data_IF_136138586935
#
_entry.id   IF_136138586935
#
_cell.length_a   1.000
_cell.length_b   1.000
_cell.length_c   1.000
_cell.angle_alpha   90.00
_cell.angle_beta   90.00
_cell.angle_gamma   90.00
#
_symmetry.space_group_name_H-M   'P 1'
#
loop_
_entity.id
_entity.type
_entity.pdbx_description
1 polymer ?
#
# COMPACT_ATOMS: atom_id res chain seq x y z
N UNK A 1 30.37 1.27 15.82
CA UNK A 1 30.17 1.96 17.13
C UNK A 1 29.69 3.70 17.21
N UNK A 2 30.04 4.55 15.95
CA UNK A 2 29.83 5.59 15.88
C UNK A 2 28.30 5.99 15.65
N UNK A 3 27.59 5.09 15.17
CA UNK A 3 26.30 5.51 14.95
C UNK A 3 25.16 5.66 16.26
N UNK A 4 25.69 4.76 17.42
CA UNK A 4 24.89 4.44 18.63
C UNK A 4 24.51 5.71 19.64
N UNK A 5 25.29 6.97 19.35
CA UNK A 5 25.42 7.60 20.04
C UNK A 5 24.63 8.87 19.47
N UNK A 6 24.24 8.64 18.09
CA UNK A 6 23.40 9.43 17.58
C UNK A 6 22.06 9.84 17.63
N UNK A 7 21.15 10.67 17.60
CA UNK A 7 20.16 10.78 18.08
C UNK A 7 19.19 10.58 16.86
N UNK A 8 18.01 9.76 16.71
CA UNK A 8 17.21 10.21 15.57
C UNK A 8 16.10 10.43 15.29
N UNK A 9 15.65 11.42 14.74
CA UNK A 9 13.98 12.10 14.42
C UNK A 9 13.41 11.59 13.14
N UNK A 10 12.54 10.75 13.26
CA UNK A 10 11.28 10.15 12.65
C UNK A 10 10.05 11.57 12.07
N UNK A 11 9.84 11.65 10.81
CA UNK A 11 8.85 12.61 10.91
C UNK A 11 8.11 11.76 10.60
N UNK A 12 6.70 11.70 10.34
CA UNK A 12 5.32 10.93 10.42
C UNK A 12 5.85 9.68 10.82
N UNK A 13 4.52 9.15 11.96
CA UNK A 13 4.82 7.86 12.35
C UNK A 13 3.54 7.28 12.05
N UNK A 14 2.95 6.91 10.48
CA UNK A 14 2.31 5.86 9.83
C UNK A 14 2.81 4.57 10.24
N UNK A 15 1.87 3.50 9.00
CA UNK A 15 2.68 2.07 8.87
C UNK A 15 3.89 2.02 8.38
N UNK A 16 4.94 3.58 8.38
CA UNK A 16 6.20 2.56 8.14
C UNK A 16 6.89 3.77 8.95
N UNK A 17 6.66 4.95 9.08
CA UNK A 17 7.72 5.60 10.36
C UNK A 17 7.36 5.03 12.40
N UNK A 18 6.52 4.88 12.36
CA UNK A 18 6.04 3.91 13.33
C UNK A 18 6.94 2.39 13.93
N UNK A 19 7.02 1.26 12.81
CA UNK A 19 7.79 0.66 12.92
C UNK A 19 9.11 0.77 12.84
N UNK A 20 9.87 1.39 12.05
CA UNK A 20 11.14 1.61 12.14
C UNK A 20 11.69 2.82 13.00
N UNK A 21 10.69 3.77 13.43
CA UNK A 21 10.97 4.35 15.02
C UNK A 21 11.27 3.49 16.70
N UNK A 22 10.39 2.26 16.40
CA UNK A 22 9.80 1.17 16.98
C UNK A 22 11.28 -0.06 17.08
N UNK A 23 11.70 -0.34 16.03
CA UNK A 23 13.17 -0.95 15.18
C UNK A 23 14.33 -0.17 15.80
N UNK A 24 14.25 1.08 15.23
CA UNK A 24 15.35 1.64 15.96
C UNK A 24 15.77 2.03 17.70
N UNK A 25 14.90 2.39 17.93
CA UNK A 25 14.81 2.08 19.47
C UNK A 25 14.89 0.94 20.38
N UNK A 26 14.57 -0.06 19.74
CA UNK A 26 14.87 -1.42 20.02
C UNK A 26 16.51 -2.02 19.89
N UNK A 27 16.99 -1.30 18.81
CA UNK A 27 18.46 -1.18 18.52
C UNK A 27 19.38 -0.32 19.61
N UNK A 28 18.53 0.19 20.22
CA UNK A 28 19.44 0.93 20.93
C UNK A 28 20.00 2.58 21.15
N UNK A 29 18.96 3.39 19.80
CA UNK A 29 19.33 4.06 19.80
C UNK A 29 17.77 5.25 20.17
N UNK A 30 18.64 6.46 20.47
CA UNK A 30 17.37 7.51 20.96
C UNK A 30 16.67 7.98 20.13
N UNK A 31 15.70 7.61 19.76
CA UNK A 31 14.63 8.28 19.06
C UNK A 31 13.41 8.78 19.56
N UNK A 32 13.23 10.45 18.59
CA UNK A 32 12.06 10.98 18.55
C UNK A 32 11.37 10.87 17.49
N UNK A 33 10.06 10.48 18.09
CA UNK A 33 9.16 10.80 16.86
C UNK A 33 7.98 11.50 16.54
N UNK A 34 8.00 12.28 15.12
CA UNK A 34 6.89 13.36 14.88
C UNK A 34 5.57 12.73 14.13
N UNK A 35 4.51 13.57 14.48
CA UNK A 35 3.23 13.27 14.01
C UNK A 35 2.51 14.11 14.14
N UNK A 36 1.78 14.96 13.35
CA UNK A 36 0.76 16.02 13.16
C UNK A 36 -0.54 15.67 14.23
N UNK A 37 -0.98 14.73 14.00
CA UNK A 37 -2.18 14.05 15.23
C UNK A 37 -1.67 13.87 16.52
N UNK A 38 -2.36 14.32 17.40
CA UNK A 38 -2.44 14.62 18.82
C UNK A 38 -2.64 13.23 19.37
N UNK A 39 -3.82 12.78 18.84
CA UNK A 39 -4.56 11.30 19.21
C UNK A 39 -3.13 10.10 18.96
N UNK A 40 -2.59 10.20 17.54
CA UNK A 40 -1.37 9.38 17.34
C UNK A 40 -0.50 9.46 18.35
N UNK A 41 0.05 10.85 18.60
CA UNK A 41 1.58 11.21 19.91
C UNK A 41 0.89 10.14 20.86
N UNK A 42 -0.67 10.93 21.43
CA UNK A 42 -1.05 10.48 22.86
C UNK A 42 -0.93 9.23 22.66
N UNK A 43 -1.52 8.48 21.59
CA UNK A 43 -1.63 7.06 22.16
C UNK A 43 -0.13 6.15 22.03
N UNK A 44 0.42 6.47 21.53
CA UNK A 44 2.05 5.79 21.24
C UNK A 44 2.95 6.59 22.92
N UNK A 45 2.61 7.62 22.99
CA UNK A 45 3.39 8.18 24.26
C UNK A 45 2.72 7.58 25.53
N UNK A 46 1.85 6.51 25.33
CA UNK A 46 1.10 5.78 26.28
C UNK A 46 1.39 4.18 26.00
N UNK A 47 2.46 3.81 25.62
CA UNK A 47 3.05 2.45 24.79
C UNK A 47 1.89 1.93 24.05
N UNK A 48 1.03 2.28 23.43
CA UNK A 48 -0.01 2.15 22.73
C UNK A 48 0.36 1.99 21.22
N UNK A 49 -0.54 1.31 20.17
CA UNK A 49 -0.16 1.05 18.74
C UNK A 49 -1.31 2.31 18.43
N UNK A 50 -1.55 2.47 16.94
CA UNK A 50 -2.75 3.39 16.45
C UNK A 50 -2.55 2.55 15.20
N UNK A 51 -2.08 1.56 14.70
CA UNK A 51 -2.08 0.40 13.63
C UNK A 51 -1.86 -0.63 13.88
N UNK A 52 -2.51 -1.46 12.79
CA UNK A 52 -2.60 -3.27 13.12
C UNK A 52 -1.00 -3.60 12.58
N UNK A 53 -0.38 -4.05 13.19
CA UNK A 53 0.76 -4.80 12.62
C UNK A 53 0.95 -5.92 14.10
N UNK A 54 1.64 -6.95 13.53
CA UNK A 54 2.01 -8.18 13.85
C UNK A 54 3.42 -7.48 15.07
N UNK A 55 3.34 -8.23 16.18
CA UNK A 55 4.49 -7.67 17.17
C UNK A 55 5.07 -6.38 17.57
N UNK A 56 4.42 -5.37 16.98
CA UNK A 56 4.73 -3.72 17.23
C UNK A 56 3.96 -3.34 18.17
N UNK A 57 3.38 -3.48 18.95
CA UNK A 57 2.93 -3.25 19.98
C UNK A 57 3.84 -3.54 21.15
N UNK A 58 4.48 -4.52 21.76
CA UNK A 58 5.67 -5.11 22.38
C UNK A 58 6.95 -4.47 22.14
N UNK A 59 7.09 -3.88 20.50
CA UNK A 59 8.07 -2.99 20.42
C UNK A 59 8.13 -1.56 21.01
N UNK A 60 7.02 -0.94 20.85
CA UNK A 60 6.77 -0.05 21.32
C UNK A 60 6.26 0.61 22.69
N UNK A 61 5.78 -0.78 23.29
CA UNK A 61 5.84 -0.72 24.77
C UNK A 61 6.91 -0.62 25.50
N UNK A 62 7.87 -1.23 24.96
CA UNK A 62 9.14 -1.46 25.36
C UNK A 62 10.00 -0.08 25.25
N UNK A 63 10.18 0.50 23.84
CA UNK A 63 10.71 1.44 23.86
C UNK A 63 10.06 2.70 24.05
N UNK A 64 9.22 3.21 24.62
CA UNK A 64 8.32 4.29 25.77
C UNK A 64 8.98 3.92 26.81
N UNK A 65 8.43 3.28 27.74
CA UNK A 65 8.61 2.16 29.03
C UNK A 65 9.95 2.63 29.43
N UNK A 66 11.44 2.24 28.72
CA UNK A 66 12.23 2.66 28.62
C UNK A 66 13.28 3.70 28.26
N UNK A 67 12.52 4.78 27.70
CA UNK A 67 12.57 6.27 27.42
C UNK A 67 12.96 6.44 25.90
N UNK A 68 13.40 5.24 25.35
CA UNK A 68 14.43 5.43 24.14
C UNK A 68 13.39 5.94 22.87
N UNK A 69 12.48 5.90 22.86
CA UNK A 69 11.11 6.34 21.84
C UNK A 69 10.37 7.44 22.99
N UNK A 70 10.28 8.56 22.52
CA UNK A 70 9.80 9.92 22.59
C UNK A 70 8.93 10.38 21.27
N UNK A 71 7.46 10.30 21.48
CA UNK A 71 6.62 11.40 20.38
C UNK A 71 6.02 12.81 20.76
N UNK A 72 6.23 13.90 19.87
CA UNK A 72 5.70 15.23 19.71
C UNK A 72 5.07 15.23 18.58
N UNK A 73 4.21 16.31 18.65
CA UNK A 73 3.85 17.36 17.51
C UNK A 73 4.21 18.02 16.65
N UNK A 74 6.13 18.17 16.81
CA UNK A 74 6.84 18.95 16.19
C UNK A 74 7.95 18.16 16.21
N UNK A 75 8.93 18.71 14.93
CA UNK A 75 10.15 18.15 15.19
C UNK A 75 11.41 18.80 16.38
N UNK A 76 11.93 17.72 16.80
CA UNK A 76 12.87 18.06 17.34
C UNK A 76 14.50 17.77 16.83
N UNK A 77 15.12 18.13 17.48
CA UNK A 77 16.57 18.03 17.30
C UNK A 77 17.20 16.46 16.79
N UNK A 78 18.22 16.44 15.91
CA UNK A 78 18.44 15.08 15.73
C UNK A 78 19.89 14.93 15.33
N UNK A 79 20.08 13.88 14.79
CA UNK A 79 21.71 13.83 13.86
C UNK A 79 21.41 12.76 12.66
N UNK A 80 20.12 12.16 12.57
CA UNK A 80 19.78 11.35 11.50
C UNK A 80 17.98 11.63 11.76
N UNK A 81 17.92 12.06 10.66
CA UNK A 81 16.21 12.23 10.25
C UNK A 81 15.68 11.75 9.18
N UNK A 82 14.48 11.01 9.43
CA UNK A 82 13.56 9.70 8.87
C UNK A 82 12.37 10.71 8.15
N UNK A 83 11.78 10.53 7.05
CA UNK A 83 10.97 11.71 6.94
C UNK A 83 10.21 10.25 6.17
N UNK A 84 8.70 9.94 6.63
CA UNK A 84 8.19 9.20 6.57
C UNK A 84 6.70 9.43 6.04
N UNK A 85 6.46 10.65 5.87
CA UNK A 85 5.16 10.82 5.73
C UNK A 85 4.18 10.64 4.52
N UNK A 86 3.16 11.14 4.23
CA UNK A 86 2.21 10.31 3.10
C UNK A 86 2.60 11.34 1.54
N UNK A 87 2.52 10.77 0.70
CA UNK A 87 2.40 11.60 -0.61
C UNK A 87 1.20 10.89 -1.34
N UNK A 88 -0.16 11.40 -0.98
CA UNK A 88 -1.69 11.40 -1.58
C UNK A 88 -1.44 12.19 -3.47
N UNK A 89 -2.47 11.80 -3.64
CA UNK A 89 -2.82 12.86 -5.07
C UNK A 89 -3.16 14.23 -4.72
N UNK A 90 -2.84 15.32 -5.55
CA UNK A 90 -3.97 16.46 -5.73
C UNK A 90 -4.86 16.17 -6.03
N UNK A 91 -6.55 16.63 -5.51
CA UNK A 91 -7.58 16.68 -5.93
C UNK A 91 -7.20 17.69 -7.62
N UNK A 92 -7.33 16.39 -8.74
CA UNK A 92 -7.23 17.63 -10.05
C UNK A 92 -7.86 16.60 -10.95
N UNK A 93 -8.14 16.93 -12.28
CA UNK A 93 -9.16 16.11 -13.53
C UNK A 93 -7.70 15.60 -13.92
N UNK A 94 -7.94 14.76 -14.25
CA UNK A 94 -7.13 14.08 -15.73
C UNK A 94 -5.73 13.10 -14.90
N UNK A 95 -4.34 12.80 -15.68
CA UNK A 95 -3.83 12.25 -14.86
C UNK A 95 -3.69 12.54 -13.43
N UNK A 96 -3.56 11.78 -12.25
CA UNK A 96 -3.42 11.74 -10.86
C UNK A 96 -1.89 12.17 -10.45
N UNK A 97 -1.88 13.68 -9.79
CA UNK A 97 -0.73 14.42 -9.77
C UNK A 97 -0.12 13.83 -8.23
N UNK A 98 0.88 13.67 -7.69
CA UNK A 98 1.81 13.27 -6.33
C UNK A 98 1.31 13.96 -5.86
N UNK A 99 1.25 14.73 -4.72
CA UNK A 99 1.50 15.62 -3.92
C UNK A 99 2.68 15.28 -2.85
N UNK A 100 3.51 16.40 -3.02
CA UNK A 100 4.37 15.93 -2.27
C UNK A 100 5.04 17.08 -1.17
N UNK A 101 3.97 17.88 -1.21
CA UNK A 101 3.84 18.82 -0.05
C UNK A 101 4.18 18.74 1.34
N UNK A 102 3.56 17.64 1.59
CA UNK A 102 4.10 16.79 2.95
C UNK A 102 5.94 16.59 3.52
N UNK A 103 6.23 16.04 1.92
CA UNK A 103 7.74 16.03 2.14
C UNK A 103 8.10 17.39 2.40
N UNK A 104 8.11 18.44 1.99
CA UNK A 104 8.60 19.82 1.70
C UNK A 104 8.32 20.05 2.47
N UNK A 105 7.21 20.10 3.17
CA UNK A 105 6.87 20.59 4.78
C UNK A 105 7.50 20.03 5.74
N UNK A 106 8.09 18.52 5.64
CA UNK A 106 8.11 18.03 6.96
C UNK A 106 10.20 18.55 6.71
N UNK A 107 10.96 18.81 5.44
CA UNK A 107 11.76 18.72 5.57
C UNK A 107 12.33 20.54 5.54
N UNK A 108 10.81 21.81 5.51
CA UNK A 108 11.47 22.64 6.24
C UNK A 108 10.79 22.35 7.43
N UNK A 109 10.14 21.98 8.19
CA UNK A 109 10.21 22.19 9.58
C UNK A 109 10.93 21.30 10.67
N UNK A 110 12.45 20.45 10.01
CA UNK A 110 13.34 19.96 10.57
C UNK A 110 14.84 20.56 10.27
N UNK A 111 14.54 21.90 9.09
CA UNK A 111 15.37 22.69 8.84
C UNK A 111 16.40 23.19 9.60
N UNK A 112 16.08 24.10 10.43
CA UNK A 112 16.42 24.93 12.21
C UNK A 112 17.09 24.04 12.82
N UNK A 113 17.17 22.89 12.44
CA UNK A 113 17.90 21.74 13.38
C UNK A 113 18.97 21.20 12.49
N UNK A 114 19.20 21.03 11.45
CA UNK A 114 20.16 20.03 10.69
C UNK A 114 21.50 20.89 10.75
N UNK A 115 22.84 20.50 10.89
CA UNK A 115 23.85 20.17 11.60
C UNK A 115 24.92 19.65 10.58
N UNK A 116 26.31 20.08 10.43
CA UNK A 116 27.47 19.60 9.35
C UNK A 116 27.30 18.27 10.11
N UNK A 117 27.43 17.35 8.90
CA UNK A 117 27.47 15.86 9.45
C UNK A 117 25.65 15.04 9.60
N UNK A 118 24.67 15.83 9.45
CA UNK A 118 23.55 15.47 9.65
C UNK A 118 23.32 14.40 8.66
N UNK A 119 22.77 13.22 8.35
CA UNK A 119 21.91 12.85 7.86
C UNK A 119 20.28 12.74 7.56
N UNK A 120 19.84 13.20 6.56
CA UNK A 120 18.24 12.94 6.03
C UNK A 120 17.68 11.90 5.29
N UNK A 121 17.04 11.43 5.28
CA UNK A 121 16.86 10.44 4.55
C UNK A 121 15.11 10.23 4.80
N UNK A 122 15.05 10.18 3.03
CA UNK A 122 13.30 10.10 2.81
C UNK A 122 13.71 8.76 2.65
N UNK A 123 12.29 8.05 3.06
CA UNK A 123 11.92 6.47 3.29
C UNK A 123 10.56 6.97 2.18
N UNK A 124 9.74 7.90 2.24
CA UNK A 124 8.79 8.15 2.00
C UNK A 124 8.03 7.48 0.08
N UNK A 125 7.57 7.07 -0.20
CA UNK A 125 7.46 6.49 -1.72
C UNK A 125 7.20 8.11 -2.51
N UNK A 126 8.23 8.23 -4.08
CA UNK A 126 7.62 9.62 -3.88
C UNK A 126 8.28 9.95 -5.49
N UNK A 127 8.13 10.65 -6.37
CA UNK A 127 8.36 10.80 -7.74
C UNK A 127 10.06 11.31 -7.90
N UNK A 128 10.20 10.98 -8.84
CA UNK A 128 11.98 10.78 -8.97
C UNK A 128 12.09 12.19 -8.75
N UNK A 129 13.28 12.88 -8.79
CA UNK A 129 13.53 14.26 -8.13
C UNK A 129 13.12 15.05 -6.74
N UNK A 130 12.47 14.12 -6.49
CA UNK A 130 11.48 14.85 -4.45
C UNK A 130 13.03 14.66 -3.69
N UNK A 131 13.99 13.51 -3.37
CA UNK A 131 15.63 13.97 -2.89
C UNK A 131 16.01 15.09 -2.83
N UNK A 132 15.99 16.01 -4.43
CA UNK A 132 17.16 16.95 -4.84
C UNK A 132 15.76 18.22 -4.58
N UNK A 133 14.71 18.44 -4.24
CA UNK A 133 13.62 19.40 -3.93
C UNK A 133 13.76 19.18 -2.53
N UNK A 134 14.28 18.97 -1.45
CA UNK A 134 14.31 18.10 -0.08
C UNK A 134 15.70 19.74 -0.11
N UNK A 135 16.94 18.97 -0.95
CA UNK A 135 18.01 19.61 -0.77
C UNK A 135 17.82 21.26 -1.06
N UNK A 136 17.08 21.46 -2.36
CA UNK A 136 16.52 22.82 -2.42
C UNK A 136 15.99 24.10 -1.37
N UNK A 137 15.08 22.87 -0.67
CA UNK A 137 14.72 23.56 0.55
C UNK A 137 15.39 23.65 1.11
N UNK A 138 16.44 22.69 1.58
CA UNK A 138 17.55 23.42 2.57
C UNK A 138 18.27 23.96 2.03
N UNK A 139 18.72 24.67 0.77
CA UNK A 139 19.45 25.80 0.18
C UNK A 139 18.84 27.39 0.46
N UNK A 140 17.17 27.20 0.40
CA UNK A 140 16.70 28.29 0.53
C UNK A 140 16.76 28.58 2.03
N UNK A 141 16.36 27.59 3.63
CA UNK A 141 16.62 28.07 4.17
C UNK A 141 18.13 28.38 4.94
N UNK A 142 19.16 28.33 4.18
CA UNK A 142 20.56 28.99 4.10
C UNK A 142 21.26 27.38 4.77
N UNK A 143 21.16 26.68 4.91
CA UNK A 143 21.80 25.52 4.75
C UNK A 143 23.00 25.15 4.20
N UNK A 144 24.62 24.83 4.27
CA UNK A 144 25.64 24.68 3.78
C UNK A 144 25.47 22.70 3.24
N UNK A 145 24.68 22.21 2.28
CA UNK A 145 24.55 21.34 1.44
C UNK A 145 25.58 20.45 1.91
N UNK A 146 26.92 21.07 0.85
CA UNK A 146 27.85 19.96 0.80
C UNK A 146 28.42 19.77 2.52
N UNK A 147 28.27 20.13 3.40
CA UNK A 147 28.21 19.06 4.71
C UNK A 147 26.77 18.18 5.41
N UNK A 148 25.73 18.14 4.66
CA UNK A 148 24.83 17.47 4.96
C UNK A 148 24.24 16.42 4.05
N UNK A 149 24.29 15.17 4.61
CA UNK A 149 23.87 13.78 3.53
C UNK A 149 22.79 13.45 3.50
N UNK A 150 22.15 13.95 2.20
CA UNK A 150 20.98 13.84 1.76
C UNK A 150 20.58 12.37 1.00
N UNK A 151 20.14 11.94 1.38
CA UNK A 151 19.51 10.52 0.57
C UNK A 151 18.20 9.86 0.97
N UNK A 152 17.99 8.76 -0.47
CA UNK A 152 16.93 8.31 -0.52
C UNK A 152 16.55 6.96 -0.20
N UNK A 153 15.91 6.30 0.73
CA UNK A 153 15.92 5.01 0.99
C UNK A 153 14.40 4.38 0.77
N UNK A 154 13.85 3.67 0.06
CA UNK A 154 12.34 3.35 0.03
C UNK A 154 12.01 2.19 1.15
N UNK A 155 10.68 2.21 1.58
CA UNK A 155 10.63 1.13 2.21
C UNK A 155 9.75 0.30 1.12
N UNK A 156 9.84 -1.28 1.39
CA UNK A 156 9.97 -2.73 0.90
C UNK A 156 8.77 -3.52 1.48
N UNK A 157 8.40 -3.21 2.48
CA UNK A 157 7.53 -4.55 3.60
C UNK A 157 6.29 -4.28 3.19
N UNK A 158 5.78 -5.47 3.42
CA UNK A 158 4.33 -5.72 3.61
C UNK A 158 3.98 -5.81 4.55
N UNK A 159 2.71 -5.43 4.91
CA UNK A 159 1.81 -4.96 5.89
C UNK A 159 1.16 -6.19 6.51
N UNK A 160 1.42 -6.51 7.72
CA UNK A 160 1.26 -7.89 8.48
C UNK A 160 2.86 -8.52 8.62
N UNK A 161 4.09 -8.49 8.20
CA UNK A 161 5.22 -8.97 8.27
C UNK A 161 6.25 -7.57 8.54
N UNK A 162 5.63 -5.89 8.21
CA UNK A 162 6.44 -5.07 8.84
C UNK A 162 7.80 -5.63 9.27
N UNK A 163 7.68 -5.87 10.84
CA UNK A 163 8.95 -6.15 11.71
C UNK A 163 9.83 -6.82 11.17
N UNK A 164 9.24 -7.92 10.53
CA UNK A 164 10.59 -8.93 10.38
C UNK A 164 11.20 -8.14 9.12
N UNK A 165 10.43 -7.79 8.17
CA UNK A 165 10.84 -7.70 6.95
C UNK A 165 11.61 -5.56 6.86
N UNK A 166 11.30 -4.66 7.51
CA UNK A 166 12.89 -3.83 8.01
C UNK A 166 13.83 -4.55 8.30
N UNK A 167 14.27 -5.94 9.02
CA UNK A 167 15.10 -6.12 9.03
C UNK A 167 15.96 -6.98 7.84
N UNK A 168 15.09 -7.61 7.37
CA UNK A 168 15.28 -9.21 6.51
C UNK A 168 15.44 -8.87 5.38
N UNK A 169 14.56 -7.46 4.28
CA UNK A 169 14.84 -7.12 3.70
C UNK A 169 15.98 -6.53 2.91
N UNK A 170 16.24 -6.37 1.79
CA UNK A 170 17.15 -5.51 0.77
C UNK A 170 17.15 -4.36 1.03
N UNK A 171 18.36 -3.55 1.10
CA UNK A 171 17.55 -1.98 1.05
C UNK A 171 18.22 -1.46 -0.35
N UNK A 172 17.83 -0.12 -0.85
CA UNK A 172 18.23 0.67 -1.61
C UNK A 172 18.56 1.30 -1.50
N UNK A 173 19.73 2.06 -1.55
CA UNK A 173 20.00 3.35 -0.24
C UNK A 173 20.87 4.26 -1.65
N UNK A 174 20.06 5.15 -2.20
CA UNK A 174 20.92 6.39 -3.37
C UNK A 174 20.72 8.15 -2.70
N UNK A 175 21.85 8.35 -2.24
CA UNK A 175 22.35 9.69 -2.00
C UNK A 175 22.30 10.69 -3.03
N UNK A 176 22.45 12.01 -2.57
CA UNK A 176 22.44 12.93 -3.35
C UNK A 176 24.01 13.23 -3.91
N UNK A 177 24.63 12.70 -3.31
CA UNK A 177 26.36 12.50 -3.46
C UNK A 177 26.52 10.91 -3.19
N UNK A 178 28.46 10.51 -3.50
CA UNK A 178 28.53 9.10 -3.01
C UNK A 178 28.79 9.19 -1.59
N UNK A 179 29.03 9.95 -0.78
CA UNK A 179 29.82 10.03 0.62
C UNK A 179 28.03 10.17 1.28
N UNK A 180 27.14 10.78 0.70
CA UNK A 180 26.06 10.58 1.35
C UNK A 180 25.02 9.16 0.85
N UNK A 181 25.45 8.48 -0.13
CA UNK A 181 24.94 7.14 -0.08
C UNK A 181 26.13 6.42 0.40
N UNK A 182 27.18 6.76 1.00
CA UNK A 182 27.93 5.63 1.52
C UNK A 182 27.79 5.87 3.02
N UNK A 183 26.96 7.22 3.95
CA UNK A 183 27.06 7.30 4.94
C UNK A 183 25.70 6.91 5.45
N UNK A 184 24.72 6.80 4.79
CA UNK A 184 23.48 6.52 4.78
C UNK A 184 23.15 5.20 4.74
N UNK A 185 24.04 4.26 4.02
CA UNK A 185 24.34 3.19 3.65
C UNK A 185 24.89 2.29 4.81
N UNK A 186 25.62 2.79 5.32
CA UNK A 186 26.57 2.57 6.47
C UNK A 186 25.98 2.52 8.31
N UNK A 187 24.60 3.29 7.87
CA UNK A 187 23.77 3.27 8.79
C UNK A 187 22.57 1.98 8.66
N UNK A 188 21.97 2.09 7.65
CA UNK A 188 21.48 1.09 7.75
C UNK A 188 22.01 -0.21 7.73
N UNK A 189 23.25 -0.77 7.37
CA UNK A 189 24.05 -1.69 7.87
C UNK A 189 23.95 -1.98 9.25
N UNK A 190 23.67 -1.01 10.05
CA UNK A 190 23.56 -1.29 11.91
C UNK A 190 22.32 -2.07 12.50
N UNK A 191 21.64 -2.02 11.43
CA UNK A 191 20.37 -2.94 12.21
C UNK A 191 19.91 -4.34 10.98
N UNK A 192 19.86 -3.68 9.52
CA UNK A 192 19.16 -4.45 8.53
C UNK A 192 20.45 -5.68 8.50
N UNK A 193 19.51 -7.00 8.01
CA UNK A 193 20.23 -8.05 7.64
C UNK A 193 20.64 -8.43 6.42
N UNK A 194 19.53 -7.73 5.70
CA UNK A 194 19.41 -7.54 3.65
C UNK A 194 20.91 -7.33 3.31
N UNK A 195 20.92 -6.85 1.95
CA UNK A 195 21.87 -6.40 1.31
C UNK A 195 21.68 -4.89 1.62
N UNK A 196 22.86 -3.85 1.60
CA UNK A 196 22.09 -2.37 1.52
C UNK A 196 23.04 -2.16 0.31
N UNK A 197 21.91 -1.97 -0.97
CA UNK A 197 22.77 -1.65 -2.14
C UNK A 197 22.68 -0.42 -2.82
N UNK A 198 23.69 0.05 -3.08
CA UNK A 198 24.21 1.50 -3.00
C UNK A 198 24.40 2.13 -4.56
N UNK A 199 23.69 3.05 -4.53
CA UNK A 199 23.31 3.76 -5.89
C UNK A 199 22.95 5.37 -5.59
N UNK A 200 22.08 6.00 -6.66
CA UNK A 200 22.08 7.30 -7.10
C UNK A 200 20.36 7.61 -6.08
N UNK A 201 20.13 9.04 -5.84
CA UNK A 201 18.90 9.16 -5.08
C UNK A 201 18.07 9.15 -6.24
N UNK A 202 17.91 9.44 -7.68
CA UNK A 202 16.96 8.98 -8.80
C UNK A 202 16.47 7.86 -9.44
N UNK A 203 18.48 7.08 -9.19
CA UNK A 203 18.04 5.48 -9.55
C UNK A 203 17.10 4.75 -8.15
N UNK A 204 17.12 5.11 -6.71
CA UNK A 204 16.78 4.05 -5.91
C UNK A 204 15.20 4.72 -6.04
N UNK A 205 14.31 6.11 -6.20
CA UNK A 205 13.28 6.77 -6.32
C UNK A 205 12.14 5.86 -7.16
N UNK A 206 13.27 5.81 -8.55
CA UNK A 206 12.78 5.24 -9.70
C UNK A 206 12.80 3.42 -9.75
N UNK A 207 13.47 2.95 -8.83
CA UNK A 207 13.25 1.49 -8.47
C UNK A 207 12.02 1.24 -7.53
N UNK A 208 11.62 1.81 -6.44
CA UNK A 208 10.51 1.72 -5.79
C UNK A 208 9.64 1.65 -6.54
N UNK A 209 9.05 2.90 -7.38
CA UNK A 209 8.32 3.18 -8.79
C UNK A 209 7.93 1.65 -9.86
N UNK A 210 8.81 1.48 -10.07
CA UNK A 210 9.15 0.34 -11.20
C UNK A 210 8.66 -0.99 -10.32
N UNK A 211 8.98 -1.30 -9.32
CA UNK A 211 8.38 -2.73 -8.49
C UNK A 211 6.95 -2.21 -8.65
N UNK A 212 6.41 -1.45 -7.88
CA UNK A 212 5.06 -1.02 -8.38
C UNK A 212 3.90 -1.05 -9.67
N UNK A 213 5.02 -0.89 -10.43
CA UNK A 213 4.24 -0.18 -11.66
C UNK A 213 4.41 -1.95 -12.83
N UNK A 214 5.62 -2.25 -12.43
CA UNK A 214 5.63 -3.86 -12.74
C UNK A 214 4.68 -5.18 -12.37
N UNK A 215 3.94 -4.62 -11.14
CA UNK A 215 2.82 -5.56 -10.65
C UNK A 215 2.06 -5.49 -11.14
N UNK A 216 1.80 -3.84 -10.97
CA UNK A 216 0.74 -3.17 -11.69
C UNK A 216 0.06 -4.25 -13.24
N UNK A 217 1.19 -3.80 -14.04
CA UNK A 217 1.06 -4.37 -15.21
C UNK A 217 0.95 -5.55 -15.57
N UNK A 218 1.42 -6.35 -14.82
CA UNK A 218 1.59 -8.03 -14.79
C UNK A 218 0.05 -8.22 -14.22
N UNK A 219 -0.70 -7.49 -13.28
CA UNK A 219 -2.03 -8.04 -12.81
C UNK A 219 -3.06 -7.21 -14.08
N UNK A 220 -2.58 -6.29 -15.17
CA UNK A 220 -3.34 -5.61 -15.95
C UNK A 220 -3.28 -6.45 -16.89
N UNK A 221 -2.56 -7.49 -17.32
CA UNK A 221 -2.19 -8.61 -18.28
C UNK A 221 -3.09 -9.34 -17.87
N UNK A 222 -3.31 -10.01 -16.65
CA UNK A 222 -4.19 -11.40 -16.15
C UNK A 222 -5.47 -10.70 -16.41
N UNK A 223 -5.68 -9.45 -15.58
CA UNK A 223 -7.30 -8.57 -15.34
C UNK A 223 -7.88 -8.72 -17.38
N UNK A 224 -7.03 -8.44 -18.29
CA UNK A 224 -6.96 -8.33 -19.42
C UNK A 224 -7.47 -9.83 -20.27
N UNK A 225 -6.84 -10.40 -20.09
CA UNK A 225 -7.07 -12.01 -20.27
C UNK A 225 -8.82 -12.42 -19.96
N UNK A 226 -8.48 -12.17 -18.98
CA UNK A 226 -9.94 -12.35 -17.87
C UNK A 226 -11.33 -11.88 -18.83
N UNK A 227 -11.57 -10.82 -19.22
CA UNK A 227 -11.98 -10.41 -20.36
C UNK A 227 -12.53 -10.62 -21.42
N UNK A 228 -10.98 -11.32 -21.99
CA UNK A 228 -11.00 -11.75 -23.22
C UNK A 228 -11.60 -13.37 -23.02
N UNK A 229 -11.31 -13.86 -22.25
CA UNK A 229 -11.83 -15.52 -21.54
C UNK A 229 -13.24 -14.96 -21.48
N UNK A 230 -13.64 -14.17 -20.48
CA UNK A 230 -15.01 -14.17 -20.18
C UNK A 230 -16.07 -13.85 -21.56
N UNK A 231 -15.69 -13.60 -22.46
CA UNK A 231 -16.85 -13.25 -24.00
C UNK A 231 -16.49 -14.88 -24.92
N UNK A 232 -15.25 -15.73 -24.88
CA UNK A 232 -15.25 -16.22 -25.57
C UNK A 232 -15.52 -17.94 -24.46
N UNK A 233 -16.07 -17.82 -23.41
CA UNK A 233 -16.40 -18.65 -22.66
C UNK A 233 -15.54 -19.81 -22.22
N UNK A 234 -13.95 -19.18 -21.93
CA UNK A 234 -12.50 -19.47 -21.80
C UNK A 234 -12.78 -19.65 -20.20
N UNK A 235 -12.30 -21.01 -19.45
CA UNK A 235 -11.78 -20.17 -18.25
C UNK A 235 -10.24 -19.93 -17.88
N UNK A 236 -10.61 -19.07 -17.53
CA UNK A 236 -9.12 -17.72 -17.76
C UNK A 236 -8.34 -18.42 -16.82
N UNK A 237 -8.37 -19.24 -15.72
CA UNK A 237 -7.81 -20.12 -14.11
C UNK A 237 -7.23 -20.90 -14.83
N UNK A 238 -8.06 -21.76 -15.29
CA UNK A 238 -6.89 -22.83 -16.28
C UNK A 238 -6.03 -22.54 -17.46
N UNK A 239 -6.63 -21.31 -18.29
CA UNK A 239 -5.60 -21.01 -19.06
C UNK A 239 -4.67 -20.47 -18.29
N UNK A 240 -4.76 -19.92 -17.52
CA UNK A 240 -3.29 -19.54 -16.65
C UNK A 240 -2.26 -20.31 -16.15
N UNK A 241 -3.14 -21.43 -15.63
CA UNK A 241 -2.56 -22.64 -15.00
C UNK A 241 -1.54 -23.05 -16.20
N UNK A 242 -1.91 -23.50 -17.29
CA UNK A 242 -1.63 -23.95 -18.43
C UNK A 242 -0.21 -22.91 -18.82
N UNK A 243 -0.72 -22.10 -19.12
CA UNK A 243 0.40 -20.74 -19.83
C UNK A 243 1.47 -20.79 -19.06
N UNK A 244 1.11 -20.98 -17.85
CA UNK A 244 2.30 -20.59 -16.98
C UNK A 244 3.51 -21.81 -16.77
N UNK A 245 2.76 -23.17 -16.71
CA UNK A 245 4.12 -24.18 -17.31
C UNK A 245 5.02 -23.70 -18.83
N UNK A 246 5.21 -22.95 -19.30
CA UNK A 246 6.22 -22.46 -20.53
C UNK A 246 7.22 -21.75 -19.01
N UNK A 247 8.26 -21.81 -19.10
CA UNK A 247 9.56 -21.89 -18.65
C UNK A 247 9.61 -20.21 -18.22
N UNK A 248 8.86 -19.59 -19.41
CA UNK A 248 9.62 -18.16 -19.44
C UNK A 248 8.04 -17.37 -19.25
N UNK A 249 7.05 -17.95 -18.47
CA UNK A 249 6.00 -17.52 -18.55
C UNK A 249 5.79 -17.47 -16.80
N UNK A 250 5.02 -16.40 -16.42
CA UNK A 250 4.21 -16.10 -15.04
C UNK A 250 3.92 -14.65 -14.68
N UNK A 251 2.25 -15.39 -15.48
CA UNK A 251 1.02 -14.81 -15.25
C UNK A 251 0.76 -14.91 -13.95
N UNK A 252 0.61 -13.30 -13.57
CA UNK A 252 -0.32 -13.07 -12.04
C UNK A 252 -1.86 -13.77 -12.23
N UNK A 253 -2.74 -13.45 -11.00
CA UNK A 253 -4.09 -13.96 -11.26
C UNK A 253 -4.96 -12.73 -11.66
N UNK A 254 -5.89 -13.06 -12.00
CA UNK A 254 -6.85 -11.67 -12.00
C UNK A 254 -7.90 -11.74 -10.96
N UNK A 255 -8.26 -10.40 -10.93
CA UNK A 255 -9.84 -10.40 -9.77
C UNK A 255 -10.76 -9.36 -10.15
N UNK A 256 -11.06 -8.70 -9.27
CA UNK A 256 -11.96 -7.65 -9.42
C UNK A 256 -11.68 -6.07 -9.69
N UNK A 257 -10.24 -5.76 -9.77
CA UNK A 257 -9.24 -4.91 -9.85
C UNK A 257 -8.20 -4.44 -9.08
N UNK A 258 -7.45 -3.73 -9.20
CA UNK A 258 -6.31 -3.30 -7.95
C UNK A 258 -6.26 -2.24 -7.38
N UNK A 259 -6.45 -2.52 -6.18
CA UNK A 259 -6.81 -1.15 -5.05
C UNK A 259 -5.34 -1.36 -4.09
N UNK A 260 -5.61 -0.18 -3.04
CA UNK A 260 -4.48 -0.33 -1.86
C UNK A 260 -3.38 1.12 -2.10
N UNK A 261 -2.34 1.43 -1.03
CA UNK A 261 -2.04 2.59 -1.41
C UNK A 261 -0.84 3.01 -2.07
N UNK A 262 -0.50 1.75 -2.71
CA UNK A 262 0.72 1.03 -3.84
C UNK A 262 0.81 1.08 -4.80
N UNK A 263 0.49 -0.46 -5.29
CA UNK A 263 0.28 -1.04 -6.83
C UNK A 263 -1.13 0.23 -7.39
N UNK A 264 -1.99 0.94 -7.09
CA UNK A 264 -3.23 1.43 -7.67
C UNK A 264 -2.26 2.67 -7.72
N UNK A 265 -1.10 3.23 -7.38
CA UNK A 265 -0.74 4.35 -7.08
C UNK A 265 0.05 5.02 -7.28
N UNK A 266 1.66 4.33 -7.57
CA UNK A 266 2.71 4.59 -7.39
C UNK A 266 3.04 4.58 -9.18
N UNK A 267 2.56 3.68 -10.12
CA UNK A 267 2.10 3.73 -11.56
C UNK A 267 1.65 5.06 -12.02
N UNK A 268 1.04 6.27 -11.09
CA UNK A 268 0.61 7.38 -11.53
C UNK A 268 1.98 8.34 -11.48
N UNK A 269 2.87 7.71 -10.77
CA UNK A 269 4.32 9.09 -10.29
C UNK A 269 4.92 9.47 -11.88
N UNK A 270 4.87 7.70 -12.06
CA UNK A 270 5.70 7.63 -13.51
C UNK A 270 4.90 8.13 -14.50
N UNK A 271 3.85 8.13 -14.64
CA UNK A 271 2.59 8.46 -15.88
C UNK A 271 2.40 10.08 -15.92
N UNK A 272 2.55 10.44 -14.45
CA UNK A 272 2.13 12.11 -14.21
C UNK A 272 3.75 12.88 -14.49
N UNK A 273 4.46 12.10 -14.30
CA UNK A 273 6.33 12.70 -14.89
C UNK A 273 6.15 12.89 -16.36
N UNK A 274 5.54 11.80 -17.23
CA UNK A 274 6.00 11.52 -18.52
C UNK A 274 5.03 10.89 -19.62
N UNK A 275 3.82 11.37 -19.51
CA UNK A 275 3.07 10.84 -20.07
C UNK A 275 2.69 10.05 -21.64
N UNK A 276 3.73 10.85 -22.02
CA UNK A 276 4.24 10.70 -24.00
C UNK A 276 4.81 9.04 -23.73
N UNK A 277 5.84 8.78 -23.02
CA UNK A 277 6.88 8.02 -23.07
C UNK A 277 6.29 6.22 -22.04
N UNK A 278 5.44 6.87 -20.88
CA UNK A 278 4.87 5.50 -20.27
C UNK A 278 3.18 5.03 -20.16
N UNK A 279 3.19 4.80 -21.84
CA UNK A 279 1.81 4.24 -22.32
C UNK A 279 1.86 3.04 -21.77
N UNK A 280 2.48 1.81 -21.75
CA UNK A 280 2.15 0.66 -20.65
C UNK A 280 1.59 0.58 -19.88
N UNK A 281 2.27 1.47 -19.10
CA UNK A 281 1.87 1.68 -17.35
C UNK A 281 0.81 2.58 -16.88
N UNK A 282 0.33 3.28 -18.26
CA UNK A 282 -0.95 3.98 -18.31
C UNK A 282 -1.89 3.11 -18.56
N UNK A 283 -1.88 2.72 -19.65
CA UNK A 283 -2.66 1.93 -20.36
C UNK A 283 -2.83 0.43 -19.08
N UNK A 284 -2.10 -0.50 -18.28
CA UNK A 284 -2.09 -1.20 -17.45
C UNK A 284 -3.27 -0.20 -16.31
N UNK A 285 -2.94 0.69 -15.89
CA UNK A 285 -3.47 1.40 -14.61
C UNK A 285 -5.43 1.66 -15.31
N UNK A 286 -5.24 2.15 -16.50
CA UNK A 286 -6.96 2.11 -16.94
C UNK A 286 -7.34 0.55 -17.40
N UNK A 287 -6.66 -0.41 -17.36
CA UNK A 287 -7.60 -1.66 -17.95
C UNK A 287 -7.97 -2.19 -16.58
N UNK A 288 -6.73 -2.03 -15.32
CA UNK A 288 -7.48 -2.37 -13.97
C UNK A 288 -8.79 -1.48 -13.29
N UNK A 289 -8.92 -0.25 -13.78
CA UNK A 289 -9.48 0.57 -13.36
C UNK A 289 -10.79 0.24 -13.93
N UNK A 290 -10.92 -0.08 -15.24
CA UNK A 290 -12.01 -0.93 -16.20
C UNK A 290 -12.45 -2.02 -16.03
N UNK A 291 -11.74 -2.73 -15.37
CA UNK A 291 -12.18 -4.06 -14.75
C UNK A 291 -12.77 -4.13 -13.45
N UNK A 292 -12.57 -3.04 -12.54
CA UNK A 292 -14.15 -2.76 -11.26
C UNK A 292 -15.34 -2.60 -12.17
N UNK A 293 -15.25 -1.61 -13.12
CA UNK A 293 -16.09 -1.42 -14.13
C UNK A 293 -16.92 -2.47 -14.80
N UNK A 294 -16.39 -2.93 -15.66
CA UNK A 294 -17.22 -4.59 -15.89
C UNK A 294 -17.16 -5.61 -15.11
N UNK A 295 -16.98 -5.55 -14.17
CA UNK A 295 -17.60 -6.37 -12.82
C UNK A 295 -18.78 -5.65 -12.25
N UNK A 296 -19.20 -4.29 -12.18
CA UNK A 296 -20.40 -3.92 -11.59
C UNK A 296 -21.41 -4.29 -13.09
N UNK A 297 -20.81 -4.12 -14.27
CA UNK A 297 -21.67 -4.57 -15.35
C UNK A 297 -22.35 -5.59 -15.13
N UNK A 298 -20.96 -6.81 -15.11
CA UNK A 298 -21.65 -8.12 -15.05
C UNK A 298 -22.71 -9.05 -13.73
N UNK A 299 -22.21 -7.41 -12.72
CA UNK A 299 -23.52 -8.15 -11.61
C UNK A 299 -24.69 -7.62 -11.94
N UNK A 300 -24.45 -6.35 -12.84
CA UNK A 300 -26.20 -5.78 -12.82
C UNK A 300 -26.63 -6.41 -13.85
N UNK A 301 -26.06 -6.96 -14.64
CA UNK A 301 -27.03 -7.94 -16.00
C UNK A 301 -27.20 -9.38 -15.37
N UNK A 302 -26.45 -9.99 -14.64
CA UNK A 302 -26.79 -10.82 -13.73
C UNK A 302 -28.05 -11.20 -13.04
N UNK A 303 -28.19 -10.00 -12.11
CA UNK A 303 -29.87 -9.63 -11.70
C UNK A 303 -30.44 -9.12 -12.16
N UNK A 304 -30.13 -8.33 -13.16
CA UNK A 304 -31.45 -8.14 -14.41
C UNK A 304 -31.94 -9.62 -15.07
N UNK A 305 -31.19 -10.29 -15.46
CA UNK A 305 -31.25 -11.95 -15.80
C UNK A 305 -32.50 -12.44 -15.11
N UNK A 306 -31.87 -12.94 -13.61
CA UNK A 306 -32.19 -13.41 -12.67
C UNK A 306 -34.02 -12.89 -12.20
N UNK A 307 -33.76 -11.63 -12.18
CA UNK A 307 -35.32 -10.98 -11.75
C UNK A 307 -36.16 -11.32 -13.32
N UNK A 308 -35.76 -11.30 -14.54
CA UNK A 308 -37.28 -11.53 -15.59
C UNK A 308 -37.01 -12.66 -15.61
N UNK A 309 -36.43 -13.68 -15.24
CA UNK A 309 -36.50 -15.20 -15.74
C UNK A 309 -37.35 -15.46 -14.09
N UNK A 310 -37.79 -14.95 -12.83
CA UNK A 310 -37.98 -15.48 -11.50
C UNK A 310 -39.46 -14.50 -11.44
N UNK A 311 -39.53 -13.05 -12.07
CA UNK A 311 -40.29 -12.39 -11.69
C UNK A 311 -40.49 -11.82 -10.01
N UNK A 312 -38.94 -12.01 -9.45
CA UNK A 312 -38.88 -11.60 -8.32
C UNK A 312 -37.85 -10.74 -8.00
N UNK A 313 -37.71 -9.71 -7.41
CA UNK A 313 -36.41 -8.69 -7.37
C UNK A 313 -35.47 -9.47 -6.30
N UNK A 314 -34.36 -9.82 -7.47
CA UNK A 314 -33.17 -10.36 -6.20
C UNK A 314 -31.79 -9.31 -5.39
N UNK A 315 -31.32 -9.51 -4.46
CA UNK A 315 -30.56 -8.69 -3.79
C UNK A 315 -29.05 -9.01 -4.45
N UNK A 316 -27.92 -8.30 -4.16
CA UNK A 316 -26.82 -8.96 -4.27
C UNK A 316 -26.21 -8.82 -3.05
N UNK A 317 -25.27 -9.97 -3.10
CA UNK A 317 -24.04 -10.40 -1.97
C UNK A 317 -22.98 -10.60 -2.64
N UNK A 318 -22.23 -9.56 -2.26
CA UNK A 318 -20.02 -9.60 -2.07
C UNK A 318 -19.77 -10.03 -1.31
N UNK A 319 -19.23 -11.27 -1.72
CA UNK A 319 -18.03 -12.06 -0.77
C UNK A 319 -16.98 -11.20 -1.02
N UNK A 320 -16.71 -10.24 0.24
CA UNK A 320 -15.17 -9.66 0.15
C UNK A 320 -15.71 -7.80 0.25
N UNK A 321 -15.13 -7.54 0.70
CA UNK A 321 -14.23 -5.62 0.66
C UNK A 321 -13.55 -5.38 0.63
N UNK A 322 -12.35 -6.19 1.33
CA UNK A 322 -11.16 -5.67 1.35
C UNK A 322 -10.59 -5.74 -0.17
N UNK A 323 -9.23 -4.69 0.53
CA UNK A 323 -8.26 -4.76 -1.13
C UNK A 323 -7.41 -5.66 -1.24
N UNK A 324 -7.33 -6.37 -0.56
CA UNK A 324 -6.49 -8.15 -0.52
C UNK A 324 -7.26 -8.99 0.43
N UNK A 325 -6.96 -10.03 0.24
CA UNK A 325 -7.30 -11.46 0.80
C UNK A 325 -7.21 -11.29 2.65
N UNK A 326 -7.73 -11.38 3.68
CA UNK A 326 -7.19 -11.52 4.60
C UNK A 326 -6.48 -10.50 5.89
N UNK A 327 -7.04 -9.29 5.49
CA UNK A 327 -6.95 -7.81 5.57
C UNK A 327 -8.48 -7.31 6.58
N UNK A 328 -8.14 -6.53 7.20
CA UNK A 328 -9.27 -5.02 7.52
C UNK A 328 -9.28 -3.92 6.59
N UNK A 329 -8.40 -3.79 5.47
CA UNK A 329 -8.33 -2.65 5.42
C UNK A 329 -9.25 -2.57 3.99
N UNK A 330 -10.05 -1.28 4.09
CA UNK A 330 -10.50 -0.73 2.68
C UNK A 330 -10.16 -0.12 1.90
N UNK A 331 -9.04 0.36 2.12
CA UNK A 331 -8.51 1.84 1.58
C UNK A 331 -8.30 1.29 -0.14
N UNK A 332 -8.83 2.59 -1.16
CA UNK A 332 -8.38 1.96 -2.18
C UNK A 332 -9.11 0.77 -2.72
N UNK A 333 -10.29 -0.02 -2.62
CA UNK A 333 -10.39 -1.20 -2.72
C UNK A 333 -11.76 -1.37 -3.84
N UNK A 334 -11.21 -1.92 -4.93
CA UNK A 334 -12.29 -2.17 -6.34
C UNK A 334 -13.45 -3.20 -5.51
N UNK A 335 -13.38 -4.10 -4.63
CA UNK A 335 -14.20 -4.73 -4.06
C UNK A 335 -15.67 -3.78 -3.32
N UNK A 336 -14.93 -3.42 -2.43
CA UNK A 336 -15.63 -1.79 -2.08
C UNK A 336 -16.07 -1.10 -2.98
N UNK A 337 -15.67 -0.71 -4.09
CA UNK A 337 -16.40 0.08 -5.00
C UNK A 337 -17.45 -0.36 -5.74
N UNK A 338 -17.29 -1.94 -6.28
CA UNK A 338 -18.32 -2.80 -6.65
C UNK A 338 -19.46 -2.34 -5.60
N UNK A 339 -19.21 -2.94 -4.44
CA UNK A 339 -20.24 -3.37 -3.51
C UNK A 339 -21.50 -1.63 -3.51
N UNK A 340 -20.31 -0.30 -3.37
CA UNK A 340 -20.71 0.89 -2.70
C UNK A 340 -21.50 1.63 -3.95
N UNK A 341 -20.61 1.43 -5.36
CA UNK A 341 -21.40 1.42 -6.60
C UNK A 341 -22.69 1.15 -6.88
N UNK A 342 -22.86 -0.13 -6.62
CA UNK A 342 -24.21 -1.24 -7.02
C UNK A 342 -25.18 -0.84 -5.80
N UNK A 343 -24.85 -0.18 -4.17
CA UNK A 343 -25.94 0.66 -3.60
C UNK A 343 -26.69 1.54 -3.71
N UNK A 344 -25.20 2.33 -4.11
CA UNK A 344 -25.69 3.74 -4.66
C UNK A 344 -26.64 4.16 -5.73
N UNK A 345 -26.33 2.76 -6.66
CA UNK A 345 -27.40 3.05 -7.85
C UNK A 345 -28.92 2.24 -7.82
N UNK A 346 -29.42 1.75 -5.90
CA UNK A 346 -30.43 1.81 -5.75
C UNK A 346 -30.61 -0.48 -5.88
N UNK A 347 -29.40 -0.76 -5.80
CA UNK A 347 -29.72 -2.23 -5.49
C UNK A 347 -29.66 -2.54 -3.53
N UNK A 348 -30.21 -3.89 -3.05
CA UNK A 348 -30.17 -4.22 -2.24
C UNK A 348 -28.76 -5.02 -2.07
N UNK A 349 -27.72 -4.07 -1.36
CA UNK A 349 -26.73 -4.98 -1.66
C UNK A 349 -26.08 -5.19 0.26
N UNK A 350 -25.97 -6.47 0.36
CA UNK A 350 -24.97 -7.07 1.57
C UNK A 350 -23.63 -7.38 1.50
N UNK A 351 -23.18 -7.64 2.54
CA UNK A 351 -21.68 -8.21 1.82
C UNK A 351 -21.52 -8.78 3.12
N UNK A 352 -20.41 -10.08 2.55
CA UNK A 352 -19.72 -10.99 3.28
C UNK A 352 -18.62 -10.72 4.28
N UNK A 353 -18.15 -10.33 4.60
CA UNK A 353 -16.53 -10.01 4.82
C UNK A 353 -15.78 -10.19 6.09
N UNK A 354 -15.26 -11.50 6.02
CA UNK A 354 -14.74 -12.14 7.54
C UNK A 354 -14.11 -10.92 8.00
N UNK A 355 -13.64 -9.80 8.04
CA UNK A 355 -12.32 -9.31 9.00
C UNK A 355 -12.75 -7.79 9.37
N UNK A 356 -13.96 -7.45 8.65
CA UNK A 356 -14.86 -6.43 9.31
C UNK A 356 -16.18 -6.87 9.61
N UNK A 357 -16.13 -5.62 10.75
CA UNK A 357 -17.50 -6.09 11.96
C UNK A 357 -18.72 -5.42 11.07
N UNK A 358 -18.31 -3.99 11.00
CA UNK A 358 -19.82 -3.19 10.24
C UNK A 358 -19.08 -2.35 9.15
N UNK A 359 -19.73 -1.88 8.35
CA UNK A 359 -19.90 -0.73 7.58
C UNK A 359 -20.97 0.51 7.49
N UNK A 360 -20.66 1.76 7.53
CA UNK A 360 -21.39 2.89 7.27
C UNK A 360 -22.11 2.47 6.16
N UNK A 361 -22.34 1.87 5.32
CA UNK A 361 -23.37 2.16 4.49
C UNK A 361 -23.85 0.78 4.26
N UNK A 362 -23.58 -0.13 4.19
CA UNK A 362 -23.42 -1.77 3.86
C UNK A 362 -23.84 -2.51 4.80
N UNK A 363 -24.61 -3.74 4.65
CA UNK A 363 -25.04 -4.71 6.02
C UNK A 363 -24.25 -5.73 5.83
N UNK A 364 -23.29 -6.20 6.65
CA UNK A 364 -22.39 -7.02 6.63
C UNK A 364 -23.12 -8.50 7.45
N UNK A 365 -23.12 -9.22 6.87
CA UNK A 365 -23.47 -10.29 7.52
C UNK A 365 -22.99 -11.77 7.42
N UNK A 366 -23.29 -12.70 7.98
CA UNK A 366 -22.38 -14.09 7.81
C UNK A 366 -22.53 -14.79 7.04
N UNK A 367 -21.65 -15.56 6.55
CA UNK A 367 -21.65 -16.58 5.07
C UNK A 367 -22.90 -17.92 5.46
N UNK A 368 -22.96 -18.21 6.51
CA UNK A 368 -24.35 -19.05 6.72
C UNK A 368 -25.52 -17.84 7.52
N UNK A 369 -25.61 -17.31 7.41
CA UNK A 369 -27.19 -16.05 7.00
C UNK A 369 -27.43 -15.84 5.55
N UNK A 370 -26.50 -16.09 4.68
CA UNK A 370 -26.96 -15.68 3.35
C UNK A 370 -28.25 -16.02 2.83
N UNK A 371 -29.32 -15.25 2.14
CA UNK A 371 -30.51 -15.84 1.61
C UNK A 371 -30.14 -16.52 0.13
N UNK A 372 -29.53 -17.07 -0.79
CA UNK A 372 -29.19 -17.76 -1.73
C UNK A 372 -30.34 -17.71 -2.66
N UNK A 373 -31.13 -18.04 -2.11
CA UNK A 373 -32.94 -18.03 -3.10
C UNK A 373 -33.14 -17.04 -3.71
N UNK A 374 -32.55 -15.70 -3.05
CA UNK A 374 -33.50 -14.49 -3.63
C UNK A 374 -32.26 -13.73 -3.57
N UNK A 375 -31.23 -14.09 -3.88
CA UNK A 375 -29.54 -13.41 -4.19
C UNK A 375 -28.94 -13.69 -5.40
N UNK A 376 -28.37 -12.60 -5.84
CA UNK A 376 -27.04 -12.98 -7.17
C UNK A 376 -26.31 -12.31 -6.63
N UNK A 377 -24.80 -13.79 -5.92
CA UNK A 377 -23.67 -13.61 -5.46
C UNK A 377 -22.30 -13.65 -6.16
N UNK A 378 -22.05 -12.63 -5.68
CA UNK A 378 -20.68 -12.26 -6.63
C UNK A 378 -19.07 -12.22 -5.47
N UNK A 379 -18.03 -13.51 -5.96
CA UNK A 379 -17.03 -13.37 -4.42
C UNK A 379 -16.19 -12.28 -5.56
N UNK A 380 -15.57 -11.09 -5.05
CA UNK A 380 -14.94 -10.24 -5.24
C UNK A 380 -13.38 -10.93 -4.45
N UNK A 381 -13.23 -10.94 -3.81
CA UNK A 381 -11.74 -10.99 -2.38
C UNK A 381 -11.47 -12.38 -2.17
N UNK A 382 -10.23 -13.45 -2.52
CA UNK A 382 -9.91 -14.73 -2.18
C UNK A 382 -9.51 -14.67 -0.62
N UNK A 383 -10.76 -14.06 0.57
CA UNK A 383 -10.24 -14.97 1.41
C UNK A 383 -9.97 -16.24 1.67
N UNK A 384 -9.64 -16.73 2.89
CA UNK A 384 -8.87 -18.00 3.61
C UNK A 384 -10.47 -18.58 3.88
N UNK A 385 -11.22 -17.77 4.45
CA UNK A 385 -12.41 -18.25 5.07
C UNK A 385 -13.46 -18.80 3.93
N UNK A 386 -13.44 -18.43 3.06
CA UNK A 386 -13.69 -18.31 1.54
C UNK A 386 -13.40 -20.25 0.86
N UNK A 387 -12.20 -20.53 1.49
CA UNK A 387 -11.38 -21.37 1.22
C UNK A 387 -11.34 -22.64 1.40
N UNK A 388 -12.48 -22.66 2.68
CA UNK A 388 -12.55 -24.14 2.88
C UNK A 388 -13.86 -25.08 2.28
N UNK A 389 -13.32 -26.73 2.19
CA UNK A 389 -13.76 -27.39 1.24
C UNK A 389 -15.99 -27.02 1.48
N UNK A 390 -16.29 -27.26 2.55
CA UNK A 390 -17.61 -26.83 2.48
C UNK A 390 -18.46 -26.14 2.22
N UNK A 391 -17.40 -24.23 2.16
CA UNK A 391 -17.86 -22.72 1.53
C UNK A 391 -17.66 -22.95 0.37
N UNK A 392 -16.63 -23.85 -0.12
CA UNK A 392 -16.60 -23.89 -1.77
C UNK A 392 -17.47 -24.72 -2.56
N UNK A 393 -18.39 -25.54 -1.64
CA UNK A 393 -19.23 -26.69 -2.20
C UNK A 393 -20.43 -25.60 -2.08
N UNK A 394 -20.84 -25.02 -1.10
CA UNK A 394 -21.82 -24.08 -0.83
C UNK A 394 -21.74 -22.83 -1.86
N UNK A 395 -20.52 -22.55 -2.23
CA UNK A 395 -21.23 -21.33 -3.75
C UNK A 395 -20.80 -22.13 -5.06
N UNK A 396 -20.66 -23.19 -4.94
CA UNK A 396 -20.79 -24.15 -6.57
C UNK A 396 -21.85 -24.39 -6.76
N UNK A 397 -22.81 -24.86 -5.26
CA UNK A 397 -24.29 -25.05 -5.60
C UNK A 397 -25.29 -24.01 -5.66
N UNK A 398 -25.33 -22.87 -5.46
CA UNK A 398 -25.67 -21.53 -5.71
C UNK A 398 -25.01 -20.83 -6.44
N UNK A 399 -24.13 -21.42 -7.79
CA UNK A 399 -24.01 -20.75 -8.87
C UNK A 399 -23.15 -18.97 -8.50
N UNK A 400 -22.07 -18.91 -7.82
CA UNK A 400 -21.95 -17.52 -7.46
C UNK A 400 -21.06 -17.04 -8.92
N UNK A 401 -21.11 -16.11 -8.94
CA UNK A 401 -20.01 -15.21 -9.91
C UNK A 401 -18.97 -14.92 -9.48
N UNK A 402 -18.03 -16.09 -9.52
CA UNK A 402 -16.24 -15.82 -9.19
C UNK A 402 -15.20 -15.15 -10.08
N UNK A 403 -15.07 -13.59 -9.07
CA UNK A 403 -14.09 -12.91 -9.80
C UNK A 403 -12.52 -13.08 -9.61
N UNK A 404 -12.52 -13.41 -8.73
CA UNK A 404 -11.26 -14.07 -8.29
C UNK A 404 -10.13 -15.20 -7.83
N UNK A 405 -10.96 -16.36 -8.33
CA UNK A 405 -11.17 -17.66 -8.37
C UNK A 405 -10.43 -17.93 -7.04
N UNK A 406 -11.78 -17.99 -6.32
CA UNK A 406 -12.20 -19.21 -5.18
C UNK A 406 -12.43 -20.14 -5.20
N UNK A 407 -13.23 -20.58 -6.41
CA UNK A 407 -13.64 -21.86 -6.85
C UNK A 407 -12.54 -23.06 -7.51
N UNK A 408 -11.51 -22.08 -7.81
CA UNK A 408 -10.41 -22.81 -9.07
C UNK A 408 -9.04 -23.24 -8.38
#
# INVERSE_FOLDING_TARGET
MHFRTRKISVIGLGYIGLPTAALLASNGYKVVGTDVNCHTVETINQGKIHIAEPYLDAFVRSAVSNGMLKVFLKPQEGDIYIICVPTPFHESPGVPKPNIDYVINAAKSISKYIKPNDLVILESTSPVGTTEKIQSVFIKEGIDINKVHIAYCPERVLPGKIMAELVENDRIVGGLTAEATKEVSNFYRTFVRGEVLETSAKIAEMCKLTENSFRDVNIAFANELSLLCAKDGIDVWELIQLANRHPRVNILQPGAGVGGHCIAVDPWFIVSRDEKNSKLIKAAREVNNFKTQWVIEQIKTAVADRNAKTGVKHKIICFGLAFKPDIDDLRESPALEIAESLFDQGYEVVAVEPNIESHSKLKITAIHDVDWKHSVCAVLIKHKDFLSQDIKQMLLENNVYDFCGVLN
#
